data_IF_188434968430
#
_entry.id   IF_188434968430
#
_cell.length_a   1.000
_cell.length_b   1.000
_cell.length_c   1.000
_cell.angle_alpha   90.00
_cell.angle_beta   90.00
_cell.angle_gamma   90.00
#
_symmetry.space_group_name_H-M   'P 1'
#
loop_
_entity.id
_entity.type
_entity.pdbx_description
1 polymer ?
#
# COMPACT_ATOMS: atom_id res chain seq x y z
N UNK A 1 28.44 23.32 -27.30
CA UNK A 1 27.74 22.55 -27.20
C UNK A 1 26.44 23.03 -28.17
N UNK A 2 25.85 22.68 -29.12
CA UNK A 2 24.60 23.39 -29.71
C UNK A 2 23.32 24.11 -28.46
N UNK A 3 22.53 24.47 -28.75
CA UNK A 3 21.45 24.88 -27.84
C UNK A 3 20.29 23.72 -27.96
N UNK A 4 20.27 23.39 -28.90
CA UNK A 4 19.44 22.10 -29.36
C UNK A 4 19.86 21.04 -28.47
N UNK A 5 21.61 20.28 -28.68
CA UNK A 5 21.82 19.36 -28.36
C UNK A 5 21.42 19.64 -26.38
N UNK A 6 21.85 20.56 -25.93
CA UNK A 6 21.51 20.64 -24.61
C UNK A 6 20.01 20.75 -24.00
N UNK A 7 19.11 20.92 -25.12
CA UNK A 7 17.55 20.89 -24.76
C UNK A 7 17.68 19.16 -25.28
N UNK A 8 18.17 18.61 -25.88
CA UNK A 8 17.77 17.28 -25.48
C UNK A 8 18.45 16.57 -24.47
N UNK A 9 19.40 17.04 -24.36
CA UNK A 9 20.14 16.20 -22.92
C UNK A 9 19.31 16.69 -21.88
N UNK A 10 18.78 17.77 -21.48
CA UNK A 10 17.76 17.96 -20.53
C UNK A 10 16.19 17.32 -20.73
N UNK A 11 16.09 17.35 -21.81
CA UNK A 11 15.06 16.42 -21.65
C UNK A 11 14.85 14.37 -21.67
N UNK A 12 16.38 14.29 -21.46
CA UNK A 12 17.24 13.58 -21.08
C UNK A 12 16.96 12.80 -19.66
N UNK A 13 17.44 14.06 -19.10
CA UNK A 13 17.65 14.50 -17.48
C UNK A 13 16.68 14.30 -17.09
N UNK A 14 15.45 15.10 -17.27
CA UNK A 14 14.38 15.13 -16.53
C UNK A 14 13.53 13.49 -16.73
N UNK A 15 13.61 13.01 -17.92
CA UNK A 15 12.95 11.38 -18.07
C UNK A 15 13.38 11.03 -16.59
N UNK A 16 14.05 11.02 -15.67
CA UNK A 16 14.72 10.37 -14.87
C UNK A 16 13.81 10.61 -13.85
N UNK A 17 13.37 11.92 -13.94
CA UNK A 17 12.47 12.55 -12.74
C UNK A 17 11.34 11.87 -12.60
N UNK A 18 10.99 10.63 -11.34
CA UNK A 18 9.77 9.81 -11.56
C UNK A 18 8.82 11.15 -10.51
N UNK A 19 7.94 11.29 -10.55
CA UNK A 19 6.50 11.61 -10.10
C UNK A 19 6.49 10.67 -8.34
N UNK A 20 6.48 10.53 -7.38
CA UNK A 20 6.30 9.74 -6.04
C UNK A 20 5.17 9.06 -6.42
N UNK A 21 3.64 10.25 -6.62
CA UNK A 21 2.24 9.22 -6.31
C UNK A 21 2.41 8.17 -7.71
N UNK A 22 2.67 8.48 -9.09
CA UNK A 22 1.84 7.82 -10.47
C UNK A 22 3.27 7.04 -10.27
N UNK A 23 4.34 6.92 -10.23
CA UNK A 23 5.39 6.17 -10.20
C UNK A 23 6.16 5.83 -11.51
N UNK A 24 5.68 6.98 -12.59
CA UNK A 24 6.10 7.03 -14.00
C UNK A 24 6.90 8.66 -14.32
N UNK A 25 8.15 8.41 -15.03
CA UNK A 25 8.50 9.84 -15.69
C UNK A 25 7.75 10.85 -15.67
N UNK A 26 8.33 12.13 -15.29
CA UNK A 26 7.32 13.33 -15.54
C UNK A 26 7.32 13.70 -16.80
N UNK A 27 7.64 13.30 -17.80
CA UNK A 27 7.85 13.28 -19.10
C UNK A 27 6.70 12.88 -20.07
N UNK A 28 6.83 11.66 -19.09
CA UNK A 28 5.62 10.37 -19.76
C UNK A 28 4.54 10.95 -19.48
N UNK A 29 4.14 12.27 -18.23
CA UNK A 29 3.08 12.69 -17.71
C UNK A 29 2.27 13.69 -18.10
N UNK A 30 3.43 14.22 -19.43
CA UNK A 30 3.11 15.65 -19.73
C UNK A 30 2.93 16.70 -18.47
N UNK A 31 4.17 16.54 -17.60
CA UNK A 31 4.41 17.34 -16.94
C UNK A 31 5.43 18.26 -16.81
N UNK A 32 6.03 17.83 -18.12
CA UNK A 32 7.46 18.76 -18.70
C UNK A 32 6.80 19.70 -19.83
N UNK A 33 6.72 20.58 -19.57
CA UNK A 33 5.94 22.06 -21.00
C UNK A 33 7.60 22.41 -21.74
N UNK A 34 7.57 23.75 -22.07
CA UNK A 34 8.40 24.06 -22.78
C UNK A 34 9.89 24.18 -22.27
N UNK A 35 11.10 23.63 -23.03
CA UNK A 35 12.57 23.93 -22.41
C UNK A 35 13.06 24.97 -23.64
N UNK A 36 13.65 25.67 -22.81
CA UNK A 36 14.53 26.76 -24.00
C UNK A 36 16.37 26.86 -23.05
N UNK A 37 16.67 27.28 -23.96
CA UNK A 37 18.62 27.11 -23.44
C UNK A 37 18.71 28.65 -23.91
N UNK A 38 19.24 29.41 -23.35
CA UNK A 38 19.87 31.10 -23.39
C UNK A 38 20.97 31.29 -22.56
N UNK A 39 21.84 31.11 -23.37
CA UNK A 39 23.46 31.77 -23.09
C UNK A 39 23.79 31.06 -21.42
N UNK A 40 23.24 29.56 -21.18
CA UNK A 40 23.64 28.76 -20.32
C UNK A 40 22.64 28.57 -19.13
N UNK A 41 21.52 29.50 -19.49
CA UNK A 41 20.84 29.29 -18.98
C UNK A 41 19.34 28.25 -19.30
N UNK A 42 18.98 27.68 -18.44
CA UNK A 42 17.93 26.81 -18.64
C UNK A 42 16.68 27.16 -18.41
N UNK A 43 15.85 27.25 -18.92
CA UNK A 43 14.40 27.37 -18.88
C UNK A 43 13.40 26.55 -18.97
N UNK A 44 12.59 26.02 -17.79
CA UNK A 44 11.94 24.73 -17.87
C UNK A 44 10.72 25.25 -17.04
N UNK A 45 9.34 24.71 -17.60
CA UNK A 45 8.35 24.82 -17.39
C UNK A 45 7.59 23.46 -17.18
N UNK A 46 7.37 23.57 -15.21
CA UNK A 46 6.87 22.55 -15.10
C UNK A 46 5.52 22.16 -14.54
N UNK A 47 4.41 21.97 -14.81
CA UNK A 47 3.03 21.65 -14.43
C UNK A 47 2.64 20.50 -13.79
N UNK A 48 2.68 20.59 -12.70
CA UNK A 48 1.71 20.00 -11.73
C UNK A 48 0.77 19.32 -12.02
N UNK A 49 0.06 18.09 -11.86
CA UNK A 49 -1.24 17.41 -11.85
C UNK A 49 -2.42 18.50 -10.96
N UNK A 50 -2.02 19.04 -9.75
CA UNK A 50 -2.99 20.18 -9.17
C UNK A 50 -2.26 21.61 -8.41
N UNK A 51 -3.33 22.40 -8.07
CA UNK A 51 -2.74 23.13 -7.23
C UNK A 51 -2.31 22.61 -5.67
N UNK A 52 -1.60 22.68 -4.65
CA UNK A 52 -1.08 22.51 -3.53
C UNK A 52 -0.93 20.74 -3.70
N UNK A 53 -0.80 20.72 -4.99
CA UNK A 53 0.33 18.71 -5.15
C UNK A 53 1.05 18.35 -3.81
N UNK A 54 0.95 17.56 -3.14
CA UNK A 54 1.82 16.87 -1.63
C UNK A 54 3.35 16.35 -2.40
N UNK A 55 3.22 16.60 -3.56
CA UNK A 55 4.47 15.65 -4.42
C UNK A 55 5.51 16.87 -5.04
N UNK A 56 4.60 18.21 -4.86
CA UNK A 56 5.34 19.57 -5.66
C UNK A 56 6.84 19.69 -5.04
N UNK A 57 7.23 19.74 -3.72
CA UNK A 57 8.49 20.18 -3.48
C UNK A 57 9.66 18.71 -4.01
N UNK A 58 9.02 17.72 -3.84
CA UNK A 58 9.84 16.28 -3.97
C UNK A 58 10.34 16.79 -5.73
N UNK A 59 9.45 16.73 -6.03
CA UNK A 59 9.73 17.11 -7.79
C UNK A 59 10.41 18.12 -8.24
N UNK A 60 9.94 19.35 -7.76
CA UNK A 60 11.28 20.66 -7.83
C UNK A 60 12.58 20.28 -7.33
N UNK A 61 12.34 20.00 -6.53
CA UNK A 61 13.86 19.23 -6.07
C UNK A 61 14.40 18.25 -6.76
N UNK A 62 13.99 17.32 -6.81
CA UNK A 62 14.59 16.31 -8.60
C UNK A 62 14.51 16.83 -9.46
N UNK A 63 13.67 17.82 -9.91
CA UNK A 63 14.05 18.47 -11.27
C UNK A 63 15.17 19.10 -11.31
N UNK A 64 15.24 20.13 -10.08
CA UNK A 64 16.78 21.13 -9.67
C UNK A 64 17.60 20.35 -10.15
N UNK A 65 18.02 19.05 -9.42
CA UNK A 65 19.29 17.50 -9.24
C UNK A 65 19.35 17.37 -10.46
N UNK A 66 18.66 16.90 -11.62
CA UNK A 66 18.36 16.98 -12.71
C UNK A 66 19.07 17.23 -14.02
N UNK A 67 18.16 18.50 -13.96
CA UNK A 67 19.09 19.81 -14.54
C UNK A 67 20.31 20.09 -14.05
N UNK A 68 20.93 20.47 -13.01
CA UNK A 68 22.15 20.60 -12.76
C UNK A 68 23.37 19.17 -13.11
N UNK A 69 22.90 18.25 -13.53
CA UNK A 69 23.81 17.13 -14.43
C UNK A 69 24.27 17.20 -15.89
N UNK A 70 23.42 18.60 -16.20
CA UNK A 70 23.61 18.76 -18.16
C UNK A 70 24.61 19.32 -17.85
N UNK A 71 25.78 19.01 -18.66
CA UNK A 71 26.96 19.82 -19.01
C UNK A 71 26.27 21.68 -20.24
N UNK A 72 26.84 21.78 -19.81
CA UNK A 72 26.86 23.63 -20.38
C UNK A 72 25.06 24.43 -19.85
N UNK A 73 24.53 24.04 -18.75
CA UNK A 73 23.83 24.21 -17.86
C UNK A 73 24.13 25.11 -16.87
N UNK A 74 24.12 26.86 -16.63
CA UNK A 74 24.99 27.14 -15.71
C UNK A 74 24.21 27.59 -14.31
N UNK A 75 22.78 27.91 -14.88
CA UNK A 75 21.68 28.36 -14.09
C UNK A 75 20.27 27.46 -14.33
N UNK A 76 19.20 27.92 -13.45
CA UNK A 76 17.96 27.11 -14.20
C UNK A 76 16.74 28.11 -13.59
N UNK A 77 15.80 28.66 -14.61
CA UNK A 77 14.94 29.11 -14.31
C UNK A 77 13.32 28.29 -14.41
N UNK A 78 13.01 27.74 -13.02
CA UNK A 78 12.11 26.85 -13.26
C UNK A 78 10.38 27.47 -12.77
N UNK A 79 9.95 27.50 -13.79
CA UNK A 79 8.47 28.18 -14.04
C UNK A 79 7.58 26.71 -13.17
N UNK A 80 6.89 26.95 -12.29
CA UNK A 80 5.70 26.06 -11.54
C UNK A 80 4.73 26.53 -12.06
N UNK A 81 4.13 25.80 -12.83
CA UNK A 81 2.40 25.45 -12.99
C UNK A 81 1.53 24.48 -12.91
N UNK A 82 0.40 24.48 -13.14
CA UNK A 82 -0.68 23.49 -13.12
C UNK A 82 -1.47 23.06 -14.42
N UNK A 83 -1.73 21.83 -14.43
CA UNK A 83 -2.28 21.51 -15.48
C UNK A 83 -3.72 21.90 -15.89
N UNK A 84 -4.04 22.39 -16.98
CA UNK A 84 -5.30 22.38 -17.53
C UNK A 84 -6.17 21.11 -17.57
N UNK A 85 -7.90 21.87 -16.93
CA UNK A 85 -8.66 20.53 -16.94
C UNK A 85 -8.22 19.38 -18.32
N UNK A 86 -8.25 19.75 -19.27
CA UNK A 86 -7.88 19.48 -20.59
C UNK A 86 -6.91 18.50 -20.37
N UNK A 87 -4.99 18.78 -19.97
CA UNK A 87 -4.96 18.47 -19.71
C UNK A 87 -4.57 17.01 -18.69
N UNK A 88 -5.67 17.34 -17.61
CA UNK A 88 -6.20 16.66 -16.38
C UNK A 88 -6.82 15.16 -17.30
N UNK A 89 -7.78 15.85 -17.71
CA UNK A 89 -8.66 14.47 -18.35
C UNK A 89 -8.03 13.91 -19.55
N UNK A 90 -6.96 14.37 -20.06
CA UNK A 90 -6.08 13.61 -20.90
C UNK A 90 -5.12 12.31 -20.31
N UNK A 91 -4.56 12.96 -19.29
CA UNK A 91 -3.54 12.10 -18.30
C UNK A 91 -4.31 11.04 -17.74
N UNK A 92 -5.50 11.63 -17.45
CA UNK A 92 -6.40 10.53 -16.33
C UNK A 92 -6.88 9.18 -17.52
N UNK A 93 -7.49 9.51 -18.60
CA UNK A 93 -7.89 8.30 -19.74
C UNK A 93 -6.67 7.79 -20.21
N UNK A 94 -5.42 8.38 -20.17
CA UNK A 94 -3.83 7.82 -20.18
C UNK A 94 -3.57 6.77 -19.54
N UNK A 95 -3.79 7.02 -18.03
CA UNK A 95 -3.43 5.90 -16.99
C UNK A 95 -4.53 4.81 -16.49
N UNK A 96 -5.83 5.69 -16.45
CA UNK A 96 -7.00 4.27 -16.89
C UNK A 96 -7.05 3.60 -18.13
N UNK A 97 -5.95 3.96 -18.87
CA UNK A 97 -6.08 3.02 -20.27
C UNK A 97 -7.49 1.75 -20.61
N UNK A 98 -7.08 0.57 -20.90
CA UNK A 98 -8.53 0.29 -21.40
C UNK A 98 -8.98 -1.20 -20.26
N UNK A 99 -8.46 -0.81 -19.28
CA UNK A 99 -8.81 -1.41 -17.87
C UNK A 99 -10.06 -1.93 -16.98
N UNK A 100 -11.31 -2.34 -17.39
CA UNK A 100 -12.44 -1.90 -16.51
C UNK A 100 -12.16 -2.45 -14.68
N UNK A 101 -11.15 -3.17 -14.48
CA UNK A 101 -10.51 -3.12 -13.02
C UNK A 101 -8.99 -3.60 -12.64
N UNK A 102 -8.14 -2.57 -12.53
CA UNK A 102 -6.56 -2.93 -12.04
C UNK A 102 -6.48 -4.53 -11.33
N UNK A 103 -7.62 -5.33 -10.32
CA UNK A 103 -7.80 -6.41 -10.08
C UNK A 103 -8.59 -7.53 -10.04
N UNK A 104 -8.88 -7.37 -11.57
CA UNK A 104 -9.61 -8.34 -12.27
C UNK A 104 -8.77 -9.97 -11.83
N UNK A 105 -9.31 -11.15 -12.47
CA UNK A 105 -8.83 -12.48 -12.64
C UNK A 105 -7.41 -12.83 -13.28
N UNK A 106 -7.51 -11.34 -14.18
CA UNK A 106 -6.13 -11.32 -15.04
C UNK A 106 -5.10 -10.60 -14.66
N UNK A 107 -5.28 -9.74 -13.07
CA UNK A 107 -4.36 -9.15 -12.57
C UNK A 107 -3.18 -9.70 -12.24
N UNK A 108 -1.93 -9.48 -12.41
CA UNK A 108 -0.44 -9.65 -11.84
C UNK A 108 -0.61 -9.21 -10.08
N UNK A 109 -0.84 -8.48 -9.78
CA UNK A 109 -1.14 -8.03 -8.61
C UNK A 109 -1.53 -9.45 -7.69
N UNK A 110 -0.84 -9.79 -6.65
CA UNK A 110 -1.64 -10.22 -5.54
C UNK A 110 -2.16 -9.84 -4.20
N UNK A 111 -3.25 -10.08 -4.13
CA UNK A 111 -4.18 -9.43 -3.34
C UNK A 111 -4.22 -10.67 -1.67
N UNK A 112 -3.61 -9.69 -0.65
CA UNK A 112 -3.75 -10.50 0.74
C UNK A 112 -4.47 -9.33 1.69
N UNK A 113 -5.83 -10.28 1.78
CA UNK A 113 -6.83 -9.59 2.74
C UNK A 113 -6.08 -10.25 4.66
N UNK A 114 -6.10 -9.17 5.20
CA UNK A 114 -5.95 -9.54 6.84
C UNK A 114 -7.01 -9.14 7.79
N UNK A 115 -7.21 -10.56 8.41
CA UNK A 115 -8.39 -10.17 8.59
C UNK A 115 -8.12 -10.96 10.65
N UNK A 116 -9.04 -10.20 11.21
CA UNK A 116 -9.03 -11.56 12.45
C UNK A 116 -10.61 -11.12 13.32
N UNK A 117 -10.83 -12.23 13.99
CA UNK A 117 -11.76 -12.81 14.81
C UNK A 117 -12.13 -10.91 15.78
N UNK A 118 -11.50 -10.67 16.65
CA UNK A 118 -11.72 -9.59 16.99
C UNK A 118 -10.83 -8.41 17.50
N UNK A 119 -11.17 -7.44 18.02
CA UNK A 119 -10.56 -5.96 18.23
C UNK A 119 -9.34 -6.31 19.02
N UNK A 120 -8.16 -5.28 18.83
CA UNK A 120 -7.36 -5.30 19.51
C UNK A 120 -5.91 -6.74 19.81
N UNK A 121 -5.84 -7.31 18.67
CA UNK A 121 -5.20 -8.30 18.58
C UNK A 121 -3.90 -7.54 17.76
N UNK A 122 -3.73 -6.61 17.52
CA UNK A 122 -2.58 -5.78 16.74
C UNK A 122 -2.66 -5.85 15.28
N UNK A 123 -3.54 -6.33 14.44
CA UNK A 123 -4.02 -6.50 12.88
C UNK A 123 -3.19 -5.63 11.73
N UNK A 124 -3.86 -4.20 12.24
CA UNK A 124 -3.53 -3.49 11.53
C UNK A 124 -1.92 -2.70 11.78
N UNK A 125 -1.16 -2.94 13.07
CA UNK A 125 -0.05 -2.59 13.28
C UNK A 125 1.01 -3.97 12.45
N UNK A 126 0.09 -5.14 12.23
CA UNK A 126 0.94 -6.13 12.03
C UNK A 126 1.05 -5.75 9.89
N UNK A 127 -0.35 -5.75 9.62
CA UNK A 127 -0.34 -4.94 8.37
C UNK A 127 0.99 -3.93 7.41
N UNK A 128 0.64 -3.07 8.32
CA UNK A 128 1.06 -1.66 7.96
C UNK A 128 3.01 -2.16 8.23
N UNK A 129 3.33 -2.82 9.49
CA UNK A 129 5.25 -3.47 9.44
C UNK A 129 4.94 -4.13 7.91
N UNK A 130 4.44 -5.28 8.16
CA UNK A 130 4.08 -6.35 6.74
C UNK A 130 4.17 -5.27 5.16
N UNK A 131 3.31 -4.55 5.17
CA UNK A 131 3.48 -3.41 3.85
C UNK A 131 4.90 -3.15 3.66
N UNK A 132 5.58 -2.32 4.68
CA UNK A 132 6.63 -1.81 4.44
C UNK A 132 8.09 -2.79 4.55
N UNK A 133 7.66 -3.92 5.02
CA UNK A 133 8.62 -4.69 4.76
C UNK A 133 8.97 -5.41 3.16
N UNK A 134 7.53 -5.48 3.11
CA UNK A 134 7.57 -5.70 1.33
C UNK A 134 7.79 -5.12 0.87
N UNK A 135 8.01 -3.55 0.57
CA UNK A 135 8.50 -3.00 -0.05
C UNK A 135 9.79 -2.21 0.07
N UNK A 136 9.85 -2.56 1.28
CA UNK A 136 11.66 -2.67 1.48
C UNK A 136 12.47 -3.65 0.85
N UNK A 137 12.02 -4.95 0.59
CA UNK A 137 12.59 -6.16 -0.69
C UNK A 137 12.04 -5.59 -2.08
N UNK A 138 11.65 -4.47 -2.27
CA UNK A 138 11.54 -3.98 -3.98
C UNK A 138 10.46 -4.16 -3.88
N UNK A 139 9.37 -4.56 -3.58
CA UNK A 139 8.25 -4.69 -4.34
C UNK A 139 7.29 -3.56 -4.27
N UNK A 140 6.46 -3.41 -5.33
CA UNK A 140 5.68 -2.45 -5.35
C UNK A 140 4.31 -2.81 -4.60
N UNK A 141 4.01 -2.00 -3.59
CA UNK A 141 2.93 -2.14 -2.27
C UNK A 141 1.93 -1.27 -2.36
N UNK A 142 0.95 -1.83 -2.50
CA UNK A 142 -0.08 -1.07 -2.15
C UNK A 142 -0.90 -1.45 -0.92
N UNK A 143 -1.04 -0.71 0.40
CA UNK A 143 -2.36 -0.70 1.26
C UNK A 143 -3.64 0.28 1.18
N UNK A 144 -4.71 -0.79 1.38
CA UNK A 144 -5.88 -0.05 1.77
C UNK A 144 -6.31 -0.24 2.91
N UNK A 145 -6.85 0.55 3.66
CA UNK A 145 -7.23 0.26 4.77
C UNK A 145 -9.24 0.24 4.75
N UNK A 146 -9.37 -0.96 4.87
CA UNK A 146 -10.69 -1.16 4.93
C UNK A 146 -11.45 -0.90 6.25
N UNK A 147 -11.08 -0.64 7.24
CA UNK A 147 -11.52 -0.56 8.81
C UNK A 147 -12.35 0.82 8.90
N UNK A 148 -13.46 0.67 8.26
CA UNK A 148 -14.47 1.49 8.40
C UNK A 148 -14.79 2.09 10.20
N UNK A 149 -14.38 1.45 11.27
CA UNK A 149 -14.82 2.05 12.74
C UNK A 149 -13.38 2.22 13.15
N UNK A 150 -12.46 1.39 12.61
CA UNK A 150 -11.07 1.79 13.57
C UNK A 150 -10.03 1.99 12.82
N UNK A 151 -10.19 2.65 11.88
CA UNK A 151 -8.91 2.85 10.51
C UNK A 151 -7.96 3.46 11.74
N UNK A 152 -6.94 2.93 11.34
CA UNK A 152 -5.35 3.33 12.18
C UNK A 152 -4.25 3.31 11.46
N UNK A 153 -4.09 2.62 10.08
CA UNK A 153 -3.02 2.81 9.05
C UNK A 153 -2.52 4.00 8.77
N UNK A 154 -3.15 4.92 8.43
CA UNK A 154 -2.31 6.34 8.10
C UNK A 154 -1.61 7.07 9.60
N UNK A 155 -1.92 6.40 10.66
CA UNK A 155 -0.99 6.87 11.84
C UNK A 155 0.17 6.12 11.90
N UNK A 156 -0.35 4.71 11.66
CA UNK A 156 0.98 3.53 12.03
C UNK A 156 2.15 4.11 11.15
N UNK A 157 1.61 4.22 9.69
CA UNK A 157 2.97 5.06 8.52
C UNK A 157 2.82 6.23 9.39
N UNK A 158 3.06 7.23 9.71
CA UNK A 158 3.63 8.72 9.83
C UNK A 158 2.32 10.22 8.95
N UNK A 159 1.34 8.75 8.45
CA UNK A 159 0.62 10.28 7.39
C UNK A 159 -0.61 10.10 8.26
N UNK A 160 -0.78 10.57 9.24
CA UNK A 160 -2.24 11.03 10.03
C UNK A 160 -2.71 12.42 9.33
N UNK A 161 -4.20 12.33 8.93
CA UNK A 161 -4.45 13.49 8.24
C UNK A 161 -4.41 13.61 6.68
N UNK A 162 -3.17 13.25 6.16
CA UNK A 162 -3.30 12.71 4.71
C UNK A 162 -4.22 12.65 4.05
N UNK A 163 -4.63 13.20 2.62
CA UNK A 163 -5.82 13.39 2.10
C UNK A 163 -5.00 12.92 1.13
N UNK A 164 -5.82 12.05 -0.42
CA UNK A 164 -5.51 11.69 -1.80
C UNK A 164 -5.29 12.89 -2.40
N UNK A 165 -4.52 12.84 -3.35
CA UNK A 165 -4.40 13.75 -4.49
C UNK A 165 -5.76 13.14 -5.46
N UNK A 166 -6.60 14.15 -6.24
CA UNK A 166 -7.68 13.92 -7.07
C UNK A 166 -7.07 14.83 -8.46
N UNK A 167 -7.27 13.81 -9.18
CA UNK A 167 -6.64 14.30 -10.96
C UNK A 167 -7.94 13.90 -11.95
N UNK A 168 -8.82 14.32 -11.98
CA UNK A 168 -10.29 14.04 -12.65
C UNK A 168 -10.98 12.95 -11.61
N UNK A 169 -11.20 12.12 -12.11
CA UNK A 169 -11.52 10.90 -11.41
C UNK A 169 -11.00 10.14 -10.70
N UNK A 170 -9.63 10.24 -11.10
CA UNK A 170 -8.55 8.91 -10.69
C UNK A 170 -8.55 9.54 -8.94
N UNK A 171 -7.95 8.86 -8.16
CA UNK A 171 -7.63 9.22 -6.37
C UNK A 171 -6.13 8.87 -6.76
N UNK A 172 -5.29 9.84 -6.41
CA UNK A 172 -3.79 8.86 -6.11
C UNK A 172 -3.72 9.30 -4.66
N UNK A 173 -3.29 7.89 -4.48
CA UNK A 173 -2.81 7.65 -2.88
C UNK A 173 -1.91 7.98 -2.42
N UNK A 174 -1.81 8.41 -1.05
CA UNK A 174 -0.30 8.83 -0.76
C UNK A 174 0.67 7.98 -0.39
N UNK A 175 1.36 8.40 -0.42
CA UNK A 175 3.38 7.04 -0.57
C UNK A 175 3.85 7.16 0.96
N UNK A 176 3.60 6.56 1.96
CA UNK A 176 4.80 6.28 3.37
C UNK A 176 5.68 5.26 3.18
N UNK A 177 6.60 4.82 3.12
CA UNK A 177 7.78 4.53 3.48
C UNK A 177 7.75 3.81 2.10
N UNK A 178 7.84 4.03 0.84
CA UNK A 178 7.46 2.95 -0.11
C UNK A 178 6.35 2.76 -0.28
N UNK A 179 4.89 2.79 0.68
CA UNK A 179 3.56 1.93 0.12
C UNK A 179 2.92 3.38 -0.20
N UNK A 180 2.45 2.42 -1.19
CA UNK A 180 0.81 3.12 -1.67
C UNK A 180 -0.48 3.12 -0.81
N UNK A 181 -0.91 4.27 0.11
CA UNK A 181 -1.65 3.98 1.27
C UNK A 181 -3.13 4.64 0.52
N UNK A 182 -3.95 3.85 0.87
CA UNK A 182 -5.51 4.43 0.67
C UNK A 182 -6.08 3.78 1.95
N UNK A 183 -7.12 5.17 2.78
CA UNK A 183 -7.72 4.40 3.82
C UNK A 183 -8.91 5.35 4.21
N UNK A 184 -10.12 4.46 4.60
CA UNK A 184 -11.84 5.08 4.62
C UNK A 184 -11.11 6.57 5.46
N UNK A 185 -10.60 6.54 6.60
CA UNK A 185 -10.14 7.92 7.20
C UNK A 185 -10.13 8.98 6.59
N UNK A 186 -9.23 8.67 5.36
CA UNK A 186 -8.84 9.99 4.45
C UNK A 186 -9.59 10.67 4.16
N UNK A 187 -11.31 10.55 3.67
CA UNK A 187 -12.46 11.05 3.48
C UNK A 187 -13.52 11.37 4.10
N UNK A 188 -13.04 10.86 5.93
CA UNK A 188 -14.05 10.98 6.98
C UNK A 188 -13.16 12.54 7.61
N UNK A 189 -14.17 13.81 7.86
CA UNK A 189 -13.78 14.44 8.77
C UNK A 189 -13.31 14.32 10.38
N UNK A 190 -12.69 14.92 10.81
CA UNK A 190 -11.62 14.52 12.17
C UNK A 190 -13.23 14.89 12.94
N UNK A 191 -13.38 13.57 13.76
CA UNK A 191 -14.74 13.77 14.93
C UNK A 191 -16.17 13.68 14.30
N UNK A 192 -15.87 13.32 13.00
CA UNK A 192 -17.51 13.26 12.28
C UNK A 192 -17.52 11.45 12.46
N UNK A 193 -18.75 11.02 13.22
CA UNK A 193 -19.19 9.91 13.58
C UNK A 193 -20.06 9.36 11.97
N UNK A 194 -19.37 8.89 10.91
CA UNK A 194 -20.38 8.56 9.85
C UNK A 194 -20.97 7.13 10.17
N UNK A 195 -22.12 7.31 9.82
CA UNK A 195 -22.68 6.11 10.20
C UNK A 195 -23.17 4.66 8.43
N UNK A 196 -22.47 4.13 8.69
CA UNK A 196 -21.89 3.44 7.60
C UNK A 196 -23.11 2.25 7.44
N UNK A 197 -23.96 2.27 6.26
CA UNK A 197 -24.59 0.97 6.04
C UNK A 197 -24.00 -0.16 5.18
N UNK A 198 -24.23 -1.54 5.31
CA UNK A 198 -23.80 -2.25 4.48
C UNK A 198 -23.72 -1.86 2.75
N UNK A 199 -24.49 -1.45 1.89
CA UNK A 199 -24.88 -0.91 0.92
C UNK A 199 -23.54 0.27 0.16
N UNK A 200 -23.68 1.05 1.23
CA UNK A 200 -22.80 2.28 1.15
C UNK A 200 -21.13 1.66 1.11
N UNK A 201 -21.15 0.89 2.04
CA UNK A 201 -19.68 0.21 2.50
C UNK A 201 -19.16 -0.59 1.31
N UNK A 202 -20.14 -1.38 0.82
CA UNK A 202 -19.65 -2.33 -0.77
C UNK A 202 -19.48 -1.60 -1.81
N UNK A 203 -20.34 -0.09 -1.88
CA UNK A 203 -19.87 0.85 -3.37
C UNK A 203 -18.38 1.62 -2.81
N UNK A 204 -18.53 1.80 -1.51
CA UNK A 204 -17.32 2.40 -1.13
C UNK A 204 -15.57 1.58 -1.76
N UNK A 205 -15.98 0.70 -1.33
CA UNK A 205 -14.77 -0.62 -0.98
C UNK A 205 -14.75 -0.64 -3.04
N UNK A 206 -15.60 -0.74 -3.75
CA UNK A 206 -15.60 -1.04 -5.16
C UNK A 206 -15.39 0.24 -5.55
N UNK A 207 -14.99 1.25 -5.03
CA UNK A 207 -14.99 2.85 -5.76
C UNK A 207 -13.55 2.76 -5.06
N UNK A 208 -12.61 2.18 -4.25
CA UNK A 208 -11.19 2.40 -3.75
C UNK A 208 -10.54 1.36 -4.58
N UNK A 209 -11.15 0.03 -5.35
CA UNK A 209 -10.97 -0.68 -6.34
C UNK A 209 -10.76 -0.34 -7.78
N UNK A 210 -11.73 0.81 -8.29
CA UNK A 210 -11.90 1.36 -9.36
C UNK A 210 -11.06 2.51 -9.58
N UNK A 211 -11.26 3.35 -8.44
CA UNK A 211 -10.95 4.91 -8.68
C UNK A 211 -9.69 5.22 -8.05
N UNK A 212 -9.39 4.57 -7.26
CA UNK A 212 -8.07 4.31 -6.71
C UNK A 212 -6.98 4.11 -7.80
N UNK A 213 -5.89 4.82 -7.98
CA UNK A 213 -4.86 4.59 -8.92
C UNK A 213 -3.47 3.90 -8.19
N UNK A 214 -3.26 2.96 -8.20
CA UNK A 214 -2.70 2.03 -7.84
C UNK A 214 -0.90 2.20 -8.68
N UNK A 215 -1.25 1.88 -9.42
CA UNK A 215 -0.46 1.50 -10.93
C UNK A 215 0.08 0.50 -10.76
N UNK A 216 0.94 -0.10 -11.54
CA UNK A 216 1.59 -1.93 -11.39
C UNK A 216 1.98 -2.08 -10.10
N UNK A 217 1.31 -2.66 -9.12
CA UNK A 217 1.31 -3.26 -7.84
C UNK A 217 1.95 -5.08 -7.93
N UNK A 218 2.94 -5.34 -7.31
CA UNK A 218 3.09 -6.38 -7.02
C UNK A 218 2.04 -7.59 -5.96
N UNK A 219 1.84 -6.11 -4.71
CA UNK A 219 1.03 -7.12 -3.90
C UNK A 219 0.72 -5.84 -3.04
N UNK A 220 -1.30 -6.19 -3.09
CA UNK A 220 -2.05 -5.23 -2.25
C UNK A 220 -2.52 -5.97 -1.44
N UNK A 221 -2.07 -5.33 -0.08
CA UNK A 221 -2.77 -5.93 1.11
C UNK A 221 -3.84 -5.01 1.75
N UNK A 222 -4.69 -5.69 2.13
CA UNK A 222 -5.98 -5.11 2.27
C UNK A 222 -6.23 -5.26 4.42
N UNK A 223 -6.56 -4.53 4.58
CA UNK A 223 -6.53 -4.38 6.12
C UNK A 223 -8.47 -4.57 6.26
N UNK A 224 -8.70 -5.70 6.86
CA UNK A 224 -10.00 -5.61 7.53
C UNK A 224 -10.29 -5.33 8.53
N UNK A 225 -11.55 -4.88 8.81
CA UNK A 225 -12.52 -4.37 10.10
C UNK A 225 -12.47 -6.10 10.58
N UNK A 226 -12.36 -5.92 12.39
CA UNK A 226 -12.14 -7.40 13.09
C UNK A 226 -13.60 -8.21 13.03
N UNK A 227 -13.74 -9.26 12.72
CA UNK A 227 -14.55 -10.23 12.70
C UNK A 227 -15.26 -10.89 11.12
N UNK A 228 -17.14 -10.88 11.09
CA UNK A 228 -17.22 -11.57 10.17
C UNK A 228 -18.02 -10.36 9.10
N UNK A 229 -17.76 -9.55 9.28
CA UNK A 229 -18.94 -8.33 9.22
C UNK A 229 -19.26 -7.99 7.50
N UNK A 230 -19.99 -7.51 7.18
CA UNK A 230 -20.55 -6.87 5.49
C UNK A 230 -19.36 -6.13 4.85
N UNK A 231 -18.01 -5.69 5.48
CA UNK A 231 -17.11 -5.65 4.91
C UNK A 231 -16.04 -7.08 4.23
N UNK A 232 -15.77 -7.84 5.11
CA UNK A 232 -14.92 -9.07 4.94
C UNK A 232 -16.11 -9.96 3.75
N UNK A 233 -17.69 -10.04 3.79
CA UNK A 233 -18.38 -10.42 2.53
C UNK A 233 -18.21 -9.70 1.62
N UNK A 234 -18.14 -8.25 1.24
CA UNK A 234 -18.10 -7.22 0.32
C UNK A 234 -16.96 -7.64 -0.46
N UNK A 235 -15.79 -7.49 0.28
CA UNK A 235 -14.31 -7.90 -0.75
C UNK A 235 -14.28 -9.22 -1.03
N UNK A 236 -14.84 -10.15 0.45
CA UNK A 236 -15.21 -11.58 -0.47
C UNK A 236 -15.43 -11.82 -2.07
N UNK A 237 -16.67 -11.37 -1.77
CA UNK A 237 -17.71 -11.05 -3.35
C UNK A 237 -16.55 -10.63 -4.72
N UNK A 238 -16.14 -9.12 -4.57
CA UNK A 238 -15.76 -8.35 -5.35
C UNK A 238 -14.18 -9.01 -5.23
N UNK A 239 -13.72 -9.68 -4.73
CA UNK A 239 -12.02 -10.48 -4.91
C UNK A 239 -12.08 -11.63 -4.34
N UNK A 240 -12.81 -12.72 -5.32
CA UNK A 240 -12.78 -13.69 -4.62
C UNK A 240 -11.50 -14.33 -4.98
N UNK A 241 -10.40 -14.18 -5.74
CA UNK A 241 -9.13 -14.35 -5.45
C UNK A 241 -8.26 -14.33 -4.68
N UNK A 242 -8.54 -13.41 -4.02
CA UNK A 242 -7.58 -12.51 -2.63
C UNK A 242 -7.05 -14.14 -1.60
N UNK A 243 -6.22 -13.46 -1.25
CA UNK A 243 -6.05 -14.39 -0.44
C UNK A 243 -6.10 -14.10 1.19
N UNK A 244 -6.08 -14.69 1.68
CA UNK A 244 -6.49 -14.20 3.36
C UNK A 244 -5.48 -14.75 4.34
N UNK A 245 -4.69 -13.73 5.17
CA UNK A 245 -4.10 -14.21 6.31
C UNK A 245 -4.94 -13.51 7.34
N UNK A 246 -4.93 -14.81 8.45
CA UNK A 246 -5.42 -14.95 9.98
C UNK A 246 -4.61 -14.22 10.95
N UNK A 247 -4.95 -13.34 11.45
CA UNK A 247 -4.23 -12.70 12.62
C UNK A 247 -5.01 -13.14 14.08
N UNK A 248 -4.50 -13.86 15.13
CA UNK A 248 -4.78 -14.00 16.00
C UNK A 248 -3.66 -13.68 17.68
N UNK A 249 -4.03 -13.93 18.51
CA UNK A 249 -3.35 -14.23 20.16
C UNK A 249 -3.56 -15.19 20.27
N UNK A 250 -2.43 -15.27 21.67
CA UNK A 250 -2.17 -16.84 21.91
C UNK A 250 -3.25 -16.95 22.83
N UNK A 251 -4.24 -16.40 22.90
CA UNK A 251 -5.71 -16.52 23.82
C UNK A 251 -6.66 -17.54 23.56
N UNK A 252 -7.02 -18.72 23.52
CA UNK A 252 -8.00 -19.54 23.39
C UNK A 252 -9.43 -18.74 22.62
N UNK A 253 -9.66 -17.96 23.32
CA UNK A 253 -11.07 -16.91 23.07
C UNK A 253 -10.92 -16.62 21.54
N UNK A 254 -9.46 -15.75 21.25
CA UNK A 254 -9.11 -15.29 20.15
C UNK A 254 -9.11 -16.24 19.12
N UNK A 255 -8.56 -17.24 19.58
CA UNK A 255 -8.36 -18.34 18.30
C UNK A 255 -10.10 -19.08 17.96
N UNK A 256 -11.27 -19.08 18.65
CA UNK A 256 -12.31 -19.37 18.37
C UNK A 256 -12.80 -18.78 17.33
N UNK A 257 -12.65 -17.31 17.26
CA UNK A 257 -13.39 -15.99 17.00
C UNK A 257 -12.57 -15.91 14.98
N UNK A 258 -11.48 -15.96 15.34
CA UNK A 258 -10.59 -16.23 14.22
C UNK A 258 -10.67 -17.51 13.08
N UNK A 259 -11.05 -18.25 13.26
CA UNK A 259 -11.18 -19.24 12.72
C UNK A 259 -12.71 -19.31 11.95
N UNK A 260 -13.56 -18.54 12.75
CA UNK A 260 -15.11 -17.81 12.38
C UNK A 260 -14.97 -17.07 10.30
N UNK A 261 -13.48 -16.18 11.18
CA UNK A 261 -13.48 -15.48 10.12
C UNK A 261 -13.35 -15.84 8.90
N UNK A 262 -11.85 -16.94 8.95
CA UNK A 262 -11.35 -17.36 8.06
C UNK A 262 -12.30 -18.27 7.45
N UNK A 263 -13.63 -19.06 7.68
CA UNK A 263 -14.70 -19.45 7.53
C UNK A 263 -15.62 -18.77 6.19
N UNK A 264 -15.46 -17.58 6.86
CA UNK A 264 -16.78 -16.53 5.73
C UNK A 264 -15.45 -16.52 4.55
N UNK A 265 -14.25 -15.86 5.08
CA UNK A 265 -13.31 -16.29 3.61
C UNK A 265 -13.39 -17.35 2.46
N UNK A 266 -13.23 -18.49 2.96
CA UNK A 266 -13.61 -19.77 2.31
C UNK A 266 -15.10 -19.67 1.96
N UNK A 267 -16.15 -18.99 2.44
CA UNK A 267 -17.52 -19.20 2.00
C UNK A 267 -17.60 -18.51 0.64
N UNK A 268 -16.27 -17.43 0.45
CA UNK A 268 -16.87 -16.21 -0.23
C UNK A 268 -15.74 -16.64 -1.27
N UNK A 269 -15.09 -17.80 -1.59
CA UNK A 269 -14.14 -18.31 -2.53
C UNK A 269 -12.58 -17.71 -2.26
N UNK A 270 -12.47 -17.33 -1.40
CA UNK A 270 -11.03 -16.28 -0.96
C UNK A 270 -10.01 -17.91 -0.48
N UNK A 271 -8.93 -18.09 -0.65
CA UNK A 271 -8.06 -19.00 -0.39
C UNK A 271 -7.30 -18.42 1.19
N UNK A 272 -7.33 -19.11 2.61
CA UNK A 272 -6.82 -18.97 4.01
C UNK A 272 -5.44 -19.37 3.64
N UNK A 273 -4.48 -18.85 3.84
CA UNK A 273 -2.54 -19.01 3.52
C UNK A 273 -2.09 -19.15 4.56
N UNK A 274 -2.45 -18.43 5.92
CA UNK A 274 -1.42 -18.70 7.20
C UNK A 274 -2.29 -17.65 7.80
N UNK A 275 -1.84 -18.53 9.12
CA UNK A 275 -2.30 -17.49 10.53
C UNK A 275 -0.93 -17.22 11.26
N UNK A 276 -1.04 -15.61 11.87
CA UNK A 276 -0.12 -15.51 12.29
C UNK A 276 -0.57 -15.34 13.90
N UNK A 277 0.36 -15.44 14.66
CA UNK A 277 0.21 -15.12 15.86
C UNK A 277 1.17 -14.05 16.15
N UNK A 278 0.12 -13.16 16.71
CA UNK A 278 0.28 -11.66 18.00
C UNK A 278 0.63 -11.82 19.17
N UNK A 279 1.70 -10.83 19.39
CA UNK A 279 1.96 -10.74 21.16
C UNK A 279 2.23 -12.42 21.71
N UNK A 280 2.95 -13.24 21.06
CA UNK A 280 3.34 -14.80 21.40
C UNK A 280 4.34 -14.32 22.50
N UNK A 281 4.04 -13.91 23.52
CA UNK A 281 5.02 -13.50 24.68
C UNK A 281 5.72 -12.43 24.41
N UNK A 282 6.40 -11.75 25.72
CA UNK A 282 7.70 -10.97 25.84
C UNK A 282 8.79 -11.47 26.37
N UNK A 283 9.76 -11.15 25.26
CA UNK A 283 11.09 -11.72 25.43
C UNK A 283 12.33 -10.92 26.49
N UNK A 284 12.59 -11.42 27.43
CA UNK A 284 12.99 -11.17 28.89
C UNK A 284 14.73 -10.92 28.47
N UNK A 285 14.75 -9.82 28.89
CA UNK A 285 16.56 -9.68 28.70
C UNK A 285 17.56 -11.21 29.12
N UNK A 286 16.97 -12.01 29.94
CA UNK A 286 17.83 -13.12 30.26
C UNK A 286 17.56 -14.02 28.90
N UNK A 287 16.62 -13.71 28.04
CA UNK A 287 16.17 -14.48 27.40
C UNK A 287 15.53 -15.37 27.20
N UNK A 288 14.64 -15.57 28.40
CA UNK A 288 13.01 -16.13 28.86
C UNK A 288 12.48 -15.61 28.37
N UNK A 289 11.26 -16.17 28.16
CA UNK A 289 9.93 -15.57 27.73
C UNK A 289 8.46 -15.68 28.31
N UNK A 290 8.64 -14.31 28.67
CA UNK A 290 6.97 -14.28 29.38
C UNK A 290 5.54 -14.76 28.90
N UNK A 291 5.06 -15.68 29.23
CA UNK A 291 3.65 -15.96 28.37
C UNK A 291 2.46 -15.25 28.88
N UNK A 292 2.42 -13.45 28.57
CA UNK A 292 1.24 -12.85 29.16
C UNK A 292 0.16 -13.40 28.60
N UNK A 293 -0.04 -13.85 27.62
CA UNK A 293 -1.55 -14.00 26.97
C UNK A 293 -1.94 -15.50 26.60
N UNK A 294 -0.97 -16.52 27.13
CA UNK A 294 -0.87 -17.81 27.50
C UNK A 294 0.08 -18.39 25.95
N UNK A 295 -0.08 -19.29 25.48
CA UNK A 295 0.45 -20.30 24.32
C UNK A 295 -0.42 -20.95 23.14
N UNK A 296 0.30 -20.94 22.64
CA UNK A 296 -0.29 -21.96 21.65
C UNK A 296 -1.85 -21.97 20.48
N UNK A 297 -1.98 -20.52 20.76
CA UNK A 297 -3.60 -20.41 20.02
C UNK A 297 -3.85 -20.24 18.64
N UNK A 298 -2.20 -19.80 18.26
CA UNK A 298 -2.15 -19.46 16.39
C UNK A 298 -1.95 -20.86 16.16
N UNK A 299 -1.46 -21.75 16.23
CA UNK A 299 -1.33 -23.03 16.09
C UNK A 299 -2.37 -24.17 15.95
N UNK A 300 -3.01 -23.83 17.38
CA UNK A 300 -4.47 -24.53 17.58
C UNK A 300 -5.40 -24.01 16.02
N UNK A 301 -5.57 -22.62 16.27
CA UNK A 301 -5.92 -21.93 14.76
C UNK A 301 -5.37 -22.52 13.66
N UNK A 302 -4.13 -22.78 12.91
CA UNK A 302 -3.77 -23.19 11.99
C UNK A 302 -4.27 -24.80 11.95
N UNK A 303 -3.76 -25.32 12.73
CA UNK A 303 -4.02 -26.74 12.79
C UNK A 303 -5.92 -27.23 12.70
N UNK A 304 -6.92 -26.20 12.68
CA UNK A 304 -8.16 -26.64 12.66
C UNK A 304 -8.68 -26.00 11.32
N UNK A 305 -7.82 -25.02 10.69
CA UNK A 305 -7.93 -24.21 9.40
C UNK A 305 -6.77 -25.42 8.35
N UNK A 306 -5.85 -26.39 8.77
CA UNK A 306 -5.53 -26.99 8.57
C UNK A 306 -4.49 -26.03 7.34
N UNK A 307 -4.16 -25.04 7.73
CA UNK A 307 -2.93 -23.91 6.92
C UNK A 307 -1.70 -23.64 7.92
N UNK A 308 -0.65 -23.55 7.11
CA UNK A 308 0.62 -23.02 8.72
C UNK A 308 0.24 -21.80 9.00
N UNK A 309 0.89 -21.93 10.50
CA UNK A 309 1.38 -21.00 11.13
C UNK A 309 2.41 -19.82 10.48
N UNK A 310 2.33 -19.26 9.66
CA UNK A 310 3.88 -18.68 9.05
C UNK A 310 4.56 -17.82 10.43
N UNK A 311 4.36 -17.16 11.29
CA UNK A 311 4.87 -16.07 12.51
C UNK A 311 4.35 -16.24 13.50
N UNK A 312 4.80 -16.67 14.28
CA UNK A 312 4.79 -15.61 15.89
C UNK A 312 5.24 -14.44 16.00
N UNK A 313 4.75 -13.54 16.20
CA UNK A 313 5.46 -12.44 16.57
C UNK A 313 5.59 -12.11 18.18
N UNK A 314 6.65 -11.68 19.00
CA UNK A 314 6.46 -11.46 20.14
C UNK A 314 5.65 -10.49 20.36
N UNK A 315 5.19 -9.62 22.10
CA UNK A 315 5.15 -9.00 22.13
C UNK A 315 6.37 -7.78 22.43
N UNK A 316 6.40 -6.44 21.56
CA UNK A 316 7.61 -5.26 21.77
C UNK A 316 7.72 -4.29 22.41
N UNK A 317 8.02 -3.66 23.06
CA UNK A 317 8.12 -2.23 22.90
C UNK A 317 8.43 -1.08 21.73
N UNK A 318 9.16 -1.81 21.20
CA UNK A 318 9.82 -0.56 20.04
C UNK A 318 8.70 -0.70 18.83
N UNK A 319 7.68 -2.22 18.68
CA UNK A 319 6.85 -2.24 18.08
C UNK A 319 5.74 -1.48 18.37
N UNK A 320 5.66 -0.85 19.48
CA UNK A 320 4.22 -0.38 20.41
C UNK A 320 4.85 1.10 19.96
N UNK A 321 5.61 1.44 20.49
CA UNK A 321 6.43 2.97 20.12
C UNK A 321 6.46 3.20 18.66
N UNK A 322 7.07 2.22 18.21
CA UNK A 322 6.94 2.67 16.04
C UNK A 322 5.29 3.22 15.81
N UNK A 323 4.16 2.02 16.09
CA UNK A 323 2.89 2.40 16.29
C UNK A 323 2.96 3.73 16.50
N UNK A 324 2.62 4.12 17.44
CA UNK A 324 2.15 5.63 18.24
C UNK A 324 3.29 6.70 17.71
N UNK A 325 4.82 6.64 17.05
CA UNK A 325 5.10 7.46 16.62
C UNK A 325 5.02 7.50 14.73
N UNK A 326 4.47 6.69 14.17
CA UNK A 326 3.86 6.55 12.92
C UNK A 326 4.83 5.89 12.15
N UNK A 327 6.42 5.24 12.83
CA UNK A 327 7.47 4.99 12.22
C UNK A 327 7.34 2.90 12.24
N UNK A 328 7.34 2.59 11.41
CA UNK A 328 7.38 0.80 11.69
C UNK A 328 8.49 0.59 11.90
N UNK A 329 8.41 -0.86 13.03
CA UNK A 329 9.33 -1.14 13.99
C UNK A 329 10.62 -1.60 12.60
N UNK A 330 10.32 -2.69 11.49
CA UNK A 330 10.79 -2.81 10.70
C UNK A 330 12.23 -2.14 9.93
N UNK A 331 11.74 -0.53 10.07
CA UNK A 331 12.32 0.44 9.53
C UNK A 331 12.84 1.75 10.71
N UNK A 332 12.55 1.24 11.80
CA UNK A 332 12.70 1.68 13.44
C UNK A 332 14.14 0.67 13.96
N UNK A 333 13.34 -0.29 14.26
CA UNK A 333 14.99 -0.91 15.42
C UNK A 333 14.58 -2.97 14.29
N UNK A 334 14.91 -2.52 12.79
CA UNK A 334 15.49 -4.12 12.65
C UNK A 334 16.08 -5.21 13.33
N UNK A 335 16.51 -4.79 14.22
CA UNK A 335 17.64 -5.80 15.02
C UNK A 335 15.91 -6.73 16.28
N UNK A 336 15.36 -5.83 16.57
CA UNK A 336 13.70 -6.26 17.44
C UNK A 336 13.32 -7.45 16.94
N UNK A 337 13.25 -8.19 18.03
CA UNK A 337 12.63 -9.74 17.68
C UNK A 337 10.86 -9.27 17.27
N UNK A 338 10.08 -8.58 16.54
CA UNK A 338 9.04 -8.59 16.35
C UNK A 338 8.97 -8.06 15.17
N UNK A 339 10.07 -7.11 14.54
CA UNK A 339 10.71 -6.76 13.33
C UNK A 339 11.03 -7.96 12.69
N UNK A 340 12.37 -8.60 13.37
CA UNK A 340 12.54 -10.01 12.32
C UNK A 340 11.58 -10.85 11.82
N UNK A 341 10.84 -10.99 13.10
CA UNK A 341 9.60 -12.11 12.81
C UNK A 341 8.32 -11.31 11.78
N UNK A 342 8.25 -10.34 11.59
CA UNK A 342 7.64 -9.43 10.52
C UNK A 342 8.43 -9.77 9.22
N UNK A 343 9.55 -9.33 8.96
CA UNK A 343 10.83 -9.82 8.20
C UNK A 343 10.83 -10.85 7.66
N UNK A 344 10.83 -12.01 8.46
CA UNK A 344 10.50 -13.40 7.90
C UNK A 344 9.20 -13.68 7.35
N UNK A 345 7.96 -13.20 8.24
CA UNK A 345 6.86 -13.08 7.04
C UNK A 345 6.66 -12.77 5.64
N UNK A 346 7.66 -11.44 5.75
CA UNK A 346 7.71 -10.36 4.36
C UNK A 346 8.30 -11.93 3.35
N UNK A 347 9.25 -11.96 3.70
CA UNK A 347 10.35 -12.99 2.91
C UNK A 347 9.53 -13.91 2.59
N UNK A 348 8.68 -15.38 3.61
CA UNK A 348 7.91 -16.01 3.39
C UNK A 348 7.16 -15.75 2.38
N UNK A 349 5.98 -14.61 2.59
CA UNK A 349 5.56 -14.46 1.49
C UNK A 349 5.59 -13.86 0.26
N UNK A 350 6.93 -13.29 -0.09
CA UNK A 350 7.22 -12.68 -1.60
C UNK A 350 7.80 -13.31 -2.26
N UNK A 351 7.94 -14.58 -1.72
CA UNK A 351 8.49 -16.05 -2.40
C UNK A 351 7.57 -17.15 -2.48
N UNK A 352 6.42 -16.58 -2.07
CA UNK A 352 5.26 -17.69 -2.29
C UNK A 352 4.82 -17.65 -3.80
N UNK A 353 4.82 -18.61 -4.16
CA UNK A 353 4.49 -18.94 -5.81
C UNK A 353 2.79 -18.68 -5.59
N UNK A 354 2.12 -17.73 -6.86
CA UNK A 354 1.15 -17.95 -7.23
C UNK A 354 0.45 -19.33 -7.48
N UNK A 355 -0.57 -19.89 -7.17
CA UNK A 355 -1.20 -21.11 -7.20
C UNK A 355 -1.54 -20.46 -8.83
N UNK A 356 -1.77 -21.17 -9.49
CA UNK A 356 -2.23 -21.29 -10.79
C UNK A 356 -3.47 -21.98 -11.01
N UNK A 357 -3.85 -22.34 -9.85
CA UNK A 357 -5.41 -23.26 -10.06
C UNK A 357 -6.35 -22.09 -10.03
N UNK A 358 -6.78 -22.59 -11.04
CA UNK A 358 -8.48 -21.69 -11.68
C UNK A 358 -7.94 -20.76 -12.61
N UNK A 359 -6.53 -20.64 -13.20
CA UNK A 359 -6.21 -19.66 -14.10
C UNK A 359 -6.67 -20.48 -15.42
N UNK A 360 -7.86 -19.85 -16.31
CA UNK A 360 -7.89 -20.28 -17.69
C UNK A 360 -6.33 -20.00 -18.42
N UNK A 361 -5.53 -21.38 -18.99
CA UNK A 361 -4.73 -20.81 -19.86
C UNK A 361 -5.45 -20.85 -21.28
N UNK A 362 -5.17 -20.07 -21.79
CA UNK A 362 -5.37 -19.19 -23.08
C UNK A 362 -4.51 -19.77 -24.37
N UNK A 363 -4.57 -20.99 -23.96
CA UNK A 363 -4.03 -22.25 -25.23
C UNK A 363 -4.85 -22.35 -26.33
N UNK A 364 -4.86 -21.52 -27.34
CA UNK A 364 -5.13 -21.22 -28.58
C UNK A 364 -4.86 -22.30 -29.03
N UNK A 365 -4.91 -23.82 -29.28
CA UNK A 365 -4.92 -24.93 -30.04
C UNK A 365 -5.30 -24.22 -31.56
N UNK A 366 -4.54 -23.44 -32.35
CA UNK A 366 -4.65 -23.87 -33.99
C UNK A 366 -4.35 -24.97 -34.72
#
# INVERSE_FOLDING_TARGET
MSAEQIESDLRAALARVIDPEIRRPITELDMVGDIAVTAGTASVDLRLTIVGCPAADTIERDVRAAVATVSGVTALELRVGVMSREQRDALTARLKGTRTSQFGPDSFTRIICVTSGKGGVGKSTLTANLAVALAARGLSVGLMDADVFGFSIPGLLGIPGSKPTRVGELILPPVAHGVKVISIGMFTEPGTAVSWRGPMLHRTIQQFLTDVFFGDLDVLLIDLPPGTGDVAISLGQLLPQAEVLVVTTPQAAAADVAERSALVARQTGQTVVGVVENMAGLVQPDGSILQLFGEGGGEAVAGRLGVPLLASVPLSVALREGGDSGMPVVLAAPEDPAARALEALAATLATRERGLAGRRLGLNVT
#
